data_IF_018998358139
#
_entry.id   IF_018998358139
#
_cell.length_a   1.000
_cell.length_b   1.000
_cell.length_c   1.000
_cell.angle_alpha   90.00
_cell.angle_beta   90.00
_cell.angle_gamma   90.00
#
_symmetry.space_group_name_H-M   'P 1'
#
loop_
_entity.id
_entity.type
_entity.pdbx_description
1 polymer ?
2 branched ?
3 non-polymer ?
4 water ?
#
# COMPACT_ATOMS: atom_id res chain seq x y z
N UNK A 1 7.83 11.60 9.48
CA UNK A 1 7.21 11.64 8.13
C UNK A 1 8.19 11.13 7.08
N UNK A 2 7.67 10.73 5.93
CA UNK A 2 8.49 10.28 4.82
C UNK A 2 8.08 11.15 3.62
N UNK A 3 9.00 11.40 2.71
CA UNK A 3 8.76 12.24 1.54
C UNK A 3 9.23 11.62 0.23
N UNK A 4 8.63 12.08 -0.86
CA UNK A 4 9.03 11.64 -2.20
C UNK A 4 8.62 12.73 -3.19
N UNK A 5 9.57 13.14 -4.02
CA UNK A 5 9.34 14.16 -5.02
C UNK A 5 9.46 13.54 -6.41
N UNK A 6 8.43 13.69 -7.25
CA UNK A 6 8.49 13.14 -8.59
C UNK A 6 9.44 13.93 -9.49
N UNK A 7 9.72 15.19 -9.16
CA UNK A 7 10.64 15.98 -9.98
C UNK A 7 12.07 15.45 -9.82
N UNK A 8 12.64 14.92 -10.90
CA UNK A 8 13.98 14.39 -10.84
C UNK A 8 14.01 12.95 -10.36
N UNK A 9 12.81 12.40 -10.16
CA UNK A 9 12.68 11.03 -9.68
C UNK A 9 13.15 9.98 -10.67
N UNK A 10 13.87 8.99 -10.17
CA UNK A 10 14.32 7.89 -11.00
C UNK A 10 14.14 6.60 -10.16
N UNK A 11 14.41 5.43 -10.75
CA UNK A 11 14.26 4.14 -10.05
C UNK A 11 14.95 4.06 -8.69
N UNK A 12 16.08 4.75 -8.59
CA UNK A 12 16.89 4.76 -7.38
C UNK A 12 16.25 5.58 -6.25
N UNK A 13 15.83 6.81 -6.52
CA UNK A 13 15.22 7.62 -5.46
C UNK A 13 13.86 7.06 -5.04
N UNK A 14 13.19 6.38 -5.96
CA UNK A 14 11.91 5.76 -5.65
C UNK A 14 12.24 4.62 -4.67
N UNK A 15 13.31 3.91 -4.98
CA UNK A 15 13.76 2.83 -4.12
C UNK A 15 14.08 3.36 -2.73
N UNK A 16 14.71 4.52 -2.66
CA UNK A 16 15.05 5.12 -1.38
C UNK A 16 13.76 5.41 -0.59
N UNK A 17 12.74 5.96 -1.25
CA UNK A 17 11.46 6.27 -0.61
C UNK A 17 10.77 5.05 -0.02
N UNK A 18 10.73 3.95 -0.78
CA UNK A 18 10.07 2.76 -0.28
C UNK A 18 10.85 2.22 0.92
N UNK A 19 12.18 2.34 0.88
CA UNK A 19 13.03 1.90 1.99
C UNK A 19 12.69 2.75 3.23
N UNK A 20 12.58 4.07 3.02
CA UNK A 20 12.26 4.98 4.11
C UNK A 20 10.90 4.61 4.70
N UNK A 21 9.96 4.25 3.84
CA UNK A 21 8.62 3.89 4.26
C UNK A 21 8.60 2.61 5.10
N UNK A 22 9.36 1.59 4.68
CA UNK A 22 9.43 0.34 5.44
C UNK A 22 10.04 0.60 6.81
N UNK A 23 11.12 1.37 6.84
CA UNK A 23 11.82 1.70 8.08
C UNK A 23 10.98 2.51 9.05
N UNK A 24 9.95 3.18 8.54
CA UNK A 24 9.12 4.00 9.41
C UNK A 24 8.04 3.19 10.14
N UNK A 25 7.81 1.97 9.71
CA UNK A 25 6.80 1.17 10.38
C UNK A 25 7.45 0.50 11.58
N UNK A 26 6.87 0.70 12.77
CA UNK A 26 7.50 0.06 13.93
C UNK A 26 7.17 -1.42 14.04
N UNK A 27 8.07 -2.15 14.67
CA UNK A 27 7.95 -3.60 14.82
C UNK A 27 8.84 -3.97 16.01
N UNK A 28 8.41 -4.96 16.78
CA UNK A 28 9.21 -5.38 17.92
C UNK A 28 9.89 -6.71 17.62
N UNK A 29 9.31 -7.47 16.69
CA UNK A 29 9.73 -8.82 16.33
C UNK A 29 9.93 -9.14 14.84
N UNK A 30 10.64 -10.25 14.58
CA UNK A 30 10.86 -10.74 13.21
C UNK A 30 10.51 -12.21 13.18
N UNK A 31 9.76 -12.60 12.16
CA UNK A 31 9.35 -13.99 11.99
C UNK A 31 9.99 -14.43 10.68
N UNK A 32 10.89 -15.42 10.82
CA UNK A 32 11.65 -15.94 9.71
C UNK A 32 12.40 -14.78 9.08
N UNK A 33 12.94 -13.88 9.87
CA UNK A 33 13.61 -12.72 9.29
C UNK A 33 12.70 -11.74 8.53
N UNK A 34 11.40 -11.58 8.89
CA UNK A 34 10.56 -10.56 8.22
C UNK A 34 9.93 -9.71 9.30
N UNK A 35 10.05 -8.38 9.26
CA UNK A 35 9.44 -7.58 10.33
C UNK A 35 7.97 -7.97 10.51
N UNK A 36 7.56 -8.18 11.75
CA UNK A 36 6.16 -8.51 12.05
C UNK A 36 5.52 -7.24 12.61
N UNK A 37 4.56 -6.68 11.88
CA UNK A 37 3.88 -5.47 12.32
C UNK A 37 3.16 -5.65 13.66
N UNK A 38 2.99 -4.55 14.38
CA UNK A 38 2.35 -4.55 15.69
C UNK A 38 0.86 -4.88 15.71
N UNK A 39 0.36 -5.41 16.84
CA UNK A 39 -1.05 -5.75 16.99
C UNK A 39 -1.82 -4.43 16.95
N UNK A 40 -1.34 -3.45 17.71
CA UNK A 40 -1.95 -2.11 17.75
C UNK A 40 -1.03 -1.04 18.32
N UNK A 41 -1.43 0.22 18.13
CA UNK A 41 -0.71 1.38 18.63
C UNK A 41 -1.79 2.38 19.05
N UNK A 42 -1.57 3.09 20.16
CA UNK A 42 -2.55 4.05 20.67
C UNK A 42 -2.25 5.51 20.39
N UNK A 43 -3.30 6.27 20.16
CA UNK A 43 -3.15 7.69 19.89
C UNK A 43 -2.65 7.99 18.51
N UNK A 44 -2.09 9.19 18.34
CA UNK A 44 -1.57 9.64 17.05
C UNK A 44 -0.35 8.85 16.56
N UNK A 45 0.26 8.09 17.45
CA UNK A 45 1.43 7.32 17.06
C UNK A 45 1.08 6.18 16.12
N UNK A 46 -0.22 5.96 15.92
CA UNK A 46 -0.68 4.89 15.04
C UNK A 46 -0.63 5.30 13.58
N UNK A 47 -0.39 6.58 13.33
CA UNK A 47 -0.38 7.08 11.96
C UNK A 47 0.91 7.71 11.44
N UNK A 48 1.31 7.29 10.25
CA UNK A 48 2.49 7.82 9.58
C UNK A 48 2.02 8.76 8.48
N UNK A 49 2.67 9.91 8.34
CA UNK A 49 2.32 10.89 7.32
C UNK A 49 3.32 10.85 6.16
N UNK A 50 2.80 10.69 4.93
CA UNK A 50 3.67 10.68 3.74
C UNK A 50 3.41 11.97 2.96
N UNK A 51 4.47 12.68 2.59
CA UNK A 51 4.33 13.90 1.81
C UNK A 51 4.78 13.59 0.40
N UNK A 52 3.88 13.73 -0.57
CA UNK A 52 4.22 13.46 -1.95
C UNK A 52 4.12 14.74 -2.76
N UNK A 53 5.12 15.00 -3.60
CA UNK A 53 5.12 16.19 -4.43
C UNK A 53 5.06 15.79 -5.91
N UNK A 54 4.12 16.35 -6.66
CA UNK A 54 4.06 16.01 -8.07
C UNK A 54 5.15 16.76 -8.79
N UNK A 55 5.31 16.50 -10.08
CA UNK A 55 6.34 17.13 -10.89
C UNK A 55 6.48 18.64 -10.73
N UNK A 56 5.35 19.34 -10.63
CA UNK A 56 5.36 20.79 -10.48
C UNK A 56 5.53 21.30 -9.07
N UNK A 57 5.73 20.40 -8.12
CA UNK A 57 5.91 20.83 -6.75
C UNK A 57 4.68 20.97 -5.88
N UNK A 58 3.49 20.67 -6.40
CA UNK A 58 2.30 20.74 -5.56
C UNK A 58 2.35 19.49 -4.66
N UNK A 59 1.70 19.55 -3.51
CA UNK A 59 1.78 18.43 -2.59
C UNK A 59 0.47 17.99 -1.92
N UNK A 60 0.45 16.75 -1.44
CA UNK A 60 -0.67 16.20 -0.68
C UNK A 60 0.02 15.45 0.44
N UNK A 61 -0.65 15.29 1.56
CA UNK A 61 -0.10 14.55 2.68
C UNK A 61 -1.05 13.39 2.91
N UNK A 62 -0.50 12.18 2.93
CA UNK A 62 -1.28 10.95 3.08
C UNK A 62 -1.04 10.30 4.45
N UNK A 63 -2.14 9.87 5.08
CA UNK A 63 -2.06 9.23 6.39
C UNK A 63 -2.17 7.70 6.24
N UNK A 64 -1.23 7.00 6.85
CA UNK A 64 -1.15 5.54 6.78
C UNK A 64 -1.20 4.91 8.17
N UNK A 65 -2.00 3.86 8.32
CA UNK A 65 -2.10 3.16 9.61
C UNK A 65 -0.86 2.27 9.69
N UNK A 66 0.01 2.48 10.68
CA UNK A 66 1.24 1.69 10.76
C UNK A 66 1.09 0.21 11.14
N UNK A 67 -0.11 -0.21 11.53
CA UNK A 67 -0.33 -1.61 11.90
C UNK A 67 -0.64 -2.49 10.69
N UNK A 68 -1.13 -1.88 9.61
CA UNK A 68 -1.50 -2.65 8.41
C UNK A 68 -1.15 -1.99 7.05
N UNK A 69 -0.50 -0.84 7.11
CA UNK A 69 -0.09 -0.05 5.94
C UNK A 69 -1.27 0.40 5.06
N UNK A 70 -2.44 0.55 5.69
CA UNK A 70 -3.65 0.98 5.01
C UNK A 70 -3.76 2.49 4.99
N UNK A 71 -4.02 3.02 3.80
CA UNK A 71 -4.18 4.45 3.61
C UNK A 71 -5.56 4.83 4.15
N UNK A 72 -5.60 5.82 5.03
CA UNK A 72 -6.85 6.26 5.66
C UNK A 72 -7.45 7.53 5.07
N UNK A 73 -6.60 8.44 4.64
CA UNK A 73 -7.08 9.68 4.06
C UNK A 73 -5.90 10.54 3.66
N UNK A 74 -6.18 11.74 3.17
CA UNK A 74 -5.13 12.65 2.74
C UNK A 74 -5.55 14.10 2.90
N UNK A 75 -4.57 15.00 2.85
CA UNK A 75 -4.81 16.43 2.99
C UNK A 75 -4.32 17.13 1.72
N UNK A 76 -5.20 17.94 1.14
CA UNK A 76 -4.91 18.71 -0.08
C UNK A 76 -5.23 20.19 0.18
N UNK A 77 -4.18 20.98 0.38
CA UNK A 77 -4.28 22.39 0.79
C UNK A 77 -5.04 22.29 2.12
N UNK A 78 -6.20 22.95 2.21
CA UNK A 78 -6.89 23.03 3.49
C UNK A 78 -8.07 22.07 3.69
N UNK A 79 -8.24 21.11 2.79
CA UNK A 79 -9.34 20.16 2.90
C UNK A 79 -8.81 18.77 3.16
N UNK A 80 -9.36 18.09 4.18
CA UNK A 80 -8.93 16.73 4.44
C UNK A 80 -9.99 15.81 3.81
N UNK A 81 -9.57 14.62 3.39
CA UNK A 81 -10.45 13.63 2.78
C UNK A 81 -10.23 12.28 3.44
N UNK A 82 -11.31 11.65 3.89
CA UNK A 82 -11.23 10.35 4.56
C UNK A 82 -12.17 9.35 3.93
N UNK A 83 -11.78 8.08 3.95
CA UNK A 83 -12.64 7.03 3.41
C UNK A 83 -13.88 6.91 4.30
N UNK A 84 -14.93 6.33 3.74
CA UNK A 84 -16.16 6.15 4.49
C UNK A 84 -16.09 4.79 5.18
N UNK A 85 -15.40 4.73 6.32
CA UNK A 85 -15.27 3.50 7.11
C UNK A 85 -14.87 3.88 8.53
N UNK A 86 -15.30 3.08 9.52
CA UNK A 86 -15.00 3.33 10.93
C UNK A 86 -13.56 3.66 11.30
N UNK A 87 -12.61 2.87 10.78
CA UNK A 87 -11.20 3.11 11.10
C UNK A 87 -10.72 4.47 10.60
N UNK A 88 -11.28 4.96 9.50
CA UNK A 88 -10.87 6.25 8.96
C UNK A 88 -11.42 7.40 9.80
N UNK A 89 -12.65 7.26 10.29
CA UNK A 89 -13.19 8.33 11.12
C UNK A 89 -12.39 8.34 12.42
N UNK A 90 -11.95 7.18 12.89
CA UNK A 90 -11.14 7.16 14.11
C UNK A 90 -9.87 7.94 13.81
N UNK A 91 -9.28 7.70 12.65
CA UNK A 91 -8.06 8.39 12.26
C UNK A 91 -8.23 9.91 12.19
N UNK A 92 -9.43 10.36 11.83
CA UNK A 92 -9.67 11.80 11.72
C UNK A 92 -9.59 12.55 13.05
N UNK A 93 -9.60 11.83 14.16
CA UNK A 93 -9.51 12.48 15.47
C UNK A 93 -8.05 12.87 15.75
N UNK A 94 -7.13 12.21 15.06
CA UNK A 94 -5.71 12.43 15.29
C UNK A 94 -4.85 13.16 14.25
N UNK A 95 -5.25 13.15 12.98
CA UNK A 95 -4.46 13.86 11.96
C UNK A 95 -5.25 14.96 11.24
N UNK A 96 -4.51 15.87 10.61
CA UNK A 96 -5.05 17.01 9.88
C UNK A 96 -6.12 17.72 10.72
N UNK A 97 -5.76 18.06 11.94
CA UNK A 97 -6.69 18.74 12.84
C UNK A 97 -6.89 20.20 12.42
N UNK A 98 -5.90 20.77 11.76
CA UNK A 98 -6.00 22.16 11.33
C UNK A 98 -6.61 22.33 9.94
N UNK A 99 -7.23 21.28 9.42
CA UNK A 99 -7.86 21.37 8.10
C UNK A 99 -9.09 22.27 8.27
N UNK A 100 -9.36 23.09 7.26
CA UNK A 100 -10.48 24.02 7.30
C UNK A 100 -11.83 23.36 6.99
N UNK A 101 -11.79 22.25 6.26
CA UNK A 101 -13.00 21.53 5.85
C UNK A 101 -12.67 20.04 5.81
N UNK A 102 -13.60 19.18 6.24
CA UNK A 102 -13.37 17.75 6.16
C UNK A 102 -14.43 17.08 5.32
N UNK A 103 -13.99 16.36 4.30
CA UNK A 103 -14.88 15.66 3.41
C UNK A 103 -14.70 14.15 3.55
N UNK A 104 -15.82 13.44 3.62
CA UNK A 104 -15.81 11.98 3.70
C UNK A 104 -16.12 11.46 2.31
N UNK A 105 -15.23 10.66 1.74
CA UNK A 105 -15.46 10.10 0.41
C UNK A 105 -16.65 9.14 0.45
N UNK A 106 -17.34 9.00 -0.68
CA UNK A 106 -18.52 8.14 -0.78
C UNK A 106 -18.04 6.74 -1.19
N UNK A 107 -17.20 6.12 -0.35
CA UNK A 107 -16.86 4.71 -0.45
C UNK A 107 -15.95 4.42 0.72
N UNK A 108 -15.68 3.13 0.94
CA UNK A 108 -14.67 2.67 1.86
C UNK A 108 -13.38 2.46 1.04
N UNK A 109 -12.29 2.13 1.68
CA UNK A 109 -11.04 2.03 0.97
C UNK A 109 -10.59 0.66 0.50
N UNK A 110 -11.47 -0.33 0.46
CA UNK A 110 -11.06 -1.63 -0.06
C UNK A 110 -11.17 -1.68 -1.59
N UNK A 111 -10.35 -2.52 -2.21
CA UNK A 111 -10.33 -2.65 -3.67
C UNK A 111 -11.71 -2.86 -4.30
N UNK A 112 -12.52 -3.77 -3.73
CA UNK A 112 -13.86 -4.06 -4.26
C UNK A 112 -14.65 -2.77 -4.48
N UNK A 113 -14.76 -1.95 -3.44
CA UNK A 113 -15.51 -0.70 -3.52
C UNK A 113 -14.84 0.39 -4.37
N UNK A 114 -13.51 0.44 -4.37
CA UNK A 114 -12.81 1.44 -5.18
C UNK A 114 -12.96 1.11 -6.66
N UNK A 115 -12.95 -0.18 -6.99
CA UNK A 115 -13.10 -0.58 -8.39
C UNK A 115 -14.50 -0.27 -8.93
N UNK A 116 -15.52 -0.43 -8.08
CA UNK A 116 -16.88 -0.12 -8.51
C UNK A 116 -17.01 1.39 -8.77
N UNK A 117 -16.48 2.19 -7.85
CA UNK A 117 -16.53 3.65 -7.99
C UNK A 117 -15.75 4.13 -9.19
N UNK A 118 -14.63 3.48 -9.47
CA UNK A 118 -13.78 3.86 -10.59
C UNK A 118 -14.34 3.45 -11.96
N UNK A 119 -15.13 2.39 -11.99
CA UNK A 119 -15.68 1.93 -13.26
C UNK A 119 -14.74 1.02 -14.02
N UNK A 120 -13.66 0.59 -13.37
CA UNK A 120 -12.68 -0.29 -14.01
C UNK A 120 -11.98 -1.13 -12.96
N UNK A 121 -11.65 -2.38 -13.29
CA UNK A 121 -10.95 -3.18 -12.29
C UNK A 121 -9.48 -2.73 -12.42
N UNK A 122 -8.63 -3.00 -11.43
CA UNK A 122 -7.25 -2.51 -11.59
C UNK A 122 -6.42 -3.26 -12.62
N UNK A 123 -6.99 -4.32 -13.18
CA UNK A 123 -6.32 -5.10 -14.23
C UNK A 123 -6.18 -4.17 -15.43
N UNK A 124 -7.12 -3.21 -15.50
CA UNK A 124 -7.21 -2.29 -16.64
C UNK A 124 -6.65 -0.89 -16.34
N UNK A 125 -6.01 -0.64 -15.18
CA UNK A 125 -5.50 0.69 -14.86
C UNK A 125 -3.96 0.67 -14.84
N UNK A 126 -3.32 1.44 -15.74
CA UNK A 126 -1.86 1.51 -15.84
C UNK A 126 -1.25 2.16 -14.59
N UNK A 127 -0.14 1.60 -14.13
CA UNK A 127 0.56 2.14 -12.97
C UNK A 127 2.02 2.40 -13.34
N UNK A 128 2.68 3.25 -12.56
CA UNK A 128 4.07 3.61 -12.78
C UNK A 128 4.31 4.95 -12.10
N UNK A 129 5.48 5.56 -12.28
CA UNK A 129 5.73 6.85 -11.66
C UNK A 129 4.95 7.95 -12.39
N UNK A 130 4.83 7.87 -13.72
CA UNK A 130 4.06 8.94 -14.38
C UNK A 130 2.62 8.90 -13.88
N UNK A 131 2.11 7.69 -13.64
CA UNK A 131 0.74 7.54 -13.15
C UNK A 131 0.60 8.08 -11.71
N UNK A 132 1.67 7.98 -10.93
CA UNK A 132 1.61 8.49 -9.55
C UNK A 132 1.53 10.01 -9.59
N UNK A 133 2.28 10.61 -10.51
CA UNK A 133 2.29 12.06 -10.68
C UNK A 133 0.90 12.56 -11.07
N UNK A 134 0.24 11.85 -11.97
CA UNK A 134 -1.11 12.23 -12.40
C UNK A 134 -2.11 12.07 -11.24
N UNK A 135 -1.92 11.01 -10.45
CA UNK A 135 -2.77 10.74 -9.31
C UNK A 135 -2.68 11.87 -8.27
N UNK A 136 -1.48 12.34 -7.98
CA UNK A 136 -1.32 13.42 -7.01
C UNK A 136 -2.07 14.66 -7.51
N UNK A 137 -1.94 14.97 -8.80
CA UNK A 137 -2.62 16.13 -9.37
C UNK A 137 -4.14 16.00 -9.30
N UNK A 138 -4.65 14.81 -9.61
CA UNK A 138 -6.08 14.54 -9.57
C UNK A 138 -6.65 14.72 -8.18
N UNK A 139 -5.90 14.29 -7.16
CA UNK A 139 -6.36 14.40 -5.79
C UNK A 139 -6.41 15.82 -5.25
N UNK A 140 -5.69 16.75 -5.87
CA UNK A 140 -5.69 18.15 -5.42
C UNK A 140 -7.04 18.82 -5.72
N UNK A 141 -7.80 18.28 -6.67
CA UNK A 141 -9.09 18.86 -7.05
C UNK A 141 -10.18 17.80 -6.91
N UNK A 142 -10.99 17.92 -5.85
CA UNK A 142 -12.06 16.95 -5.57
C UNK A 142 -13.09 16.54 -6.61
N UNK A 143 -13.11 15.23 -6.87
CA UNK A 143 -13.93 14.58 -7.90
C UNK A 143 -13.87 13.22 -7.21
N UNK A 144 -15.01 12.70 -6.77
CA UNK A 144 -15.07 11.33 -6.25
C UNK A 144 -14.85 10.19 -7.25
N UNK A 145 -15.31 10.33 -8.48
CA UNK A 145 -15.11 9.27 -9.46
C UNK A 145 -13.66 9.18 -9.91
N UNK A 146 -13.04 10.33 -10.17
CA UNK A 146 -11.65 10.34 -10.60
C UNK A 146 -10.72 10.01 -9.43
N UNK A 147 -11.11 10.37 -8.22
CA UNK A 147 -10.30 10.10 -7.05
C UNK A 147 -10.18 8.60 -6.78
N UNK A 148 -11.24 7.86 -7.06
CA UNK A 148 -11.24 6.41 -6.86
C UNK A 148 -10.13 5.77 -7.69
N UNK A 149 -10.01 6.21 -8.94
CA UNK A 149 -8.99 5.69 -9.83
C UNK A 149 -7.61 6.14 -9.40
N UNK A 150 -7.52 7.37 -8.91
CA UNK A 150 -6.24 7.92 -8.45
C UNK A 150 -5.79 7.19 -7.19
N UNK A 151 -6.73 6.84 -6.33
CA UNK A 151 -6.39 6.14 -5.10
C UNK A 151 -5.93 4.71 -5.39
N UNK A 152 -6.48 4.10 -6.44
CA UNK A 152 -6.06 2.75 -6.80
C UNK A 152 -4.59 2.77 -7.21
N UNK A 153 -4.18 3.85 -7.87
CA UNK A 153 -2.78 3.98 -8.30
C UNK A 153 -1.90 4.29 -7.10
N UNK A 154 -2.32 5.24 -6.28
CA UNK A 154 -1.56 5.63 -5.09
C UNK A 154 -1.31 4.45 -4.16
N UNK A 155 -2.34 3.65 -3.93
CA UNK A 155 -2.24 2.51 -3.03
C UNK A 155 -1.23 1.46 -3.48
N UNK A 156 -1.25 1.15 -4.78
CA UNK A 156 -0.36 0.15 -5.33
C UNK A 156 1.09 0.61 -5.46
N UNK A 157 1.28 1.91 -5.71
CA UNK A 157 2.62 2.45 -5.86
C UNK A 157 3.33 2.54 -4.51
N UNK A 158 2.56 2.77 -3.44
CA UNK A 158 3.17 3.04 -2.14
C UNK A 158 3.02 2.04 -0.99
N UNK A 159 1.79 1.62 -0.70
CA UNK A 159 1.52 0.51 0.22
C UNK A 159 1.86 -0.89 -0.28
N UNK A 160 1.46 -1.24 -1.50
CA UNK A 160 1.76 -2.58 -2.02
C UNK A 160 3.26 -2.78 -2.32
N UNK A 161 3.93 -1.74 -2.79
CA UNK A 161 5.36 -1.83 -3.09
C UNK A 161 6.14 -2.02 -1.79
N UNK A 162 5.61 -1.49 -0.70
CA UNK A 162 6.27 -1.63 0.58
C UNK A 162 6.12 -3.07 1.08
N UNK A 163 4.97 -3.66 0.84
CA UNK A 163 4.70 -5.04 1.27
C UNK A 163 5.46 -6.11 0.48
N UNK A 164 5.69 -5.88 -0.82
CA UNK A 164 6.37 -6.84 -1.68
C UNK A 164 7.47 -6.25 -2.56
N UNK A 165 8.67 -6.81 -2.49
CA UNK A 165 9.82 -6.38 -3.26
C UNK A 165 9.52 -6.47 -4.77
N UNK A 166 8.81 -7.52 -5.18
CA UNK A 166 8.47 -7.71 -6.59
C UNK A 166 7.65 -6.52 -7.09
N UNK A 167 6.67 -6.08 -6.32
CA UNK A 167 5.87 -4.95 -6.77
C UNK A 167 6.72 -3.69 -6.83
N UNK A 168 7.64 -3.52 -5.88
CA UNK A 168 8.54 -2.36 -5.90
C UNK A 168 9.35 -2.38 -7.20
N UNK A 169 9.82 -3.56 -7.60
CA UNK A 169 10.58 -3.69 -8.83
C UNK A 169 9.72 -3.43 -10.05
N UNK A 170 8.46 -3.87 -10.02
CA UNK A 170 7.55 -3.64 -11.13
C UNK A 170 7.37 -2.14 -11.37
N UNK A 171 7.34 -1.36 -10.29
CA UNK A 171 7.16 0.09 -10.39
C UNK A 171 8.43 0.78 -10.90
N UNK A 172 9.59 0.27 -10.52
CA UNK A 172 10.85 0.85 -10.97
C UNK A 172 11.00 0.66 -12.48
N UNK A 173 10.44 -0.42 -13.02
CA UNK A 173 10.48 -0.73 -14.44
C UNK A 173 9.59 0.30 -15.19
N UNK A 174 8.57 0.80 -14.50
CA UNK A 174 7.62 1.74 -15.05
C UNK A 174 7.94 3.17 -14.60
N UNK A 175 9.22 3.49 -14.46
CA UNK A 175 9.63 4.82 -14.02
C UNK A 175 9.34 5.93 -15.05
N UNK A 176 9.33 5.59 -16.33
CA UNK A 176 9.06 6.59 -17.37
C UNK A 176 7.95 6.17 -18.35
N UNK A 177 7.28 5.05 -18.05
CA UNK A 177 6.19 4.54 -18.88
C UNK A 177 5.26 3.70 -18.00
N UNK A 178 3.97 4.03 -17.98
CA UNK A 178 2.98 3.29 -17.20
C UNK A 178 2.60 2.00 -17.91
N UNK A 179 2.17 1.00 -17.14
CA UNK A 179 1.76 -0.27 -17.70
C UNK A 179 0.81 -0.97 -16.72
N UNK A 180 -0.25 -1.63 -17.22
CA UNK A 180 -1.18 -2.31 -16.31
C UNK A 180 -0.37 -3.32 -15.51
N UNK A 181 -0.84 -3.67 -14.31
CA UNK A 181 -0.12 -4.64 -13.48
C UNK A 181 -0.24 -6.08 -14.00
N UNK A 182 0.82 -6.87 -13.82
CA UNK A 182 0.81 -8.27 -14.26
C UNK A 182 -0.16 -9.04 -13.37
N UNK A 183 -0.49 -10.27 -13.76
CA UNK A 183 -1.40 -11.10 -12.98
C UNK A 183 -0.77 -11.47 -11.64
N UNK A 184 0.54 -11.67 -11.65
CA UNK A 184 1.28 -12.02 -10.44
C UNK A 184 1.17 -10.89 -9.43
N UNK A 185 1.18 -9.66 -9.93
CA UNK A 185 1.08 -8.48 -9.08
C UNK A 185 -0.26 -8.48 -8.36
N UNK A 186 -1.32 -8.76 -9.10
CA UNK A 186 -2.64 -8.78 -8.51
C UNK A 186 -2.81 -9.97 -7.55
N UNK A 187 -2.31 -11.14 -7.93
CA UNK A 187 -2.40 -12.30 -7.06
C UNK A 187 -1.70 -11.98 -5.73
N UNK A 188 -0.51 -11.39 -5.80
CA UNK A 188 0.25 -11.03 -4.60
C UNK A 188 -0.55 -10.08 -3.71
N UNK A 189 -1.08 -9.01 -4.30
CA UNK A 189 -1.86 -8.04 -3.54
C UNK A 189 -3.00 -8.71 -2.77
N UNK A 190 -3.68 -9.66 -3.41
CA UNK A 190 -4.80 -10.38 -2.80
C UNK A 190 -4.42 -11.39 -1.71
N UNK A 191 -3.19 -11.85 -1.70
CA UNK A 191 -2.77 -12.87 -0.72
C UNK A 191 -1.96 -12.40 0.48
N UNK A 192 -1.73 -11.09 0.62
CA UNK A 192 -0.92 -10.60 1.73
C UNK A 192 -1.36 -11.13 3.09
N UNK A 193 -2.66 -11.08 3.35
CA UNK A 193 -3.23 -11.58 4.61
C UNK A 193 -3.04 -13.08 4.76
N UNK A 194 -3.34 -13.81 3.69
CA UNK A 194 -3.21 -15.25 3.71
C UNK A 194 -1.78 -15.68 3.97
N UNK A 195 -0.85 -15.07 3.25
CA UNK A 195 0.57 -15.36 3.38
C UNK A 195 1.09 -15.00 4.76
N UNK A 196 0.70 -13.81 5.23
CA UNK A 196 1.13 -13.34 6.54
C UNK A 196 0.74 -14.34 7.61
N UNK A 197 -0.48 -14.85 7.52
CA UNK A 197 -0.96 -15.81 8.50
C UNK A 197 -0.27 -17.17 8.44
N UNK A 198 -0.11 -17.74 7.25
CA UNK A 198 0.54 -19.03 7.12
C UNK A 198 2.02 -18.98 7.51
N UNK A 199 2.65 -17.82 7.34
CA UNK A 199 4.06 -17.71 7.72
C UNK A 199 4.13 -17.69 9.24
N UNK A 200 3.18 -17.02 9.89
CA UNK A 200 3.17 -17.00 11.34
C UNK A 200 2.81 -18.38 11.92
N UNK A 201 1.91 -19.10 11.27
CA UNK A 201 1.50 -20.43 11.73
C UNK A 201 2.56 -21.50 11.47
N UNK A 202 3.41 -21.25 10.49
CA UNK A 202 4.45 -22.20 10.14
C UNK A 202 5.53 -22.37 11.20
N UNK A 203 5.64 -21.41 12.11
CA UNK A 203 6.66 -21.42 13.16
C UNK A 203 6.72 -22.70 14.01
N UNK A 204 5.59 -23.12 14.57
CA UNK A 204 5.62 -24.18 15.58
C UNK A 204 5.43 -25.46 14.78
N UNK A 205 5.53 -25.33 13.47
CA UNK A 205 5.30 -26.44 12.56
C UNK A 205 6.43 -26.76 11.55
N UNK A 206 7.67 -26.54 11.94
CA UNK A 206 8.82 -26.84 11.06
C UNK A 206 8.89 -26.03 9.77
N UNK A 207 8.25 -24.86 9.74
CA UNK A 207 8.26 -24.03 8.56
C UNK A 207 7.29 -24.46 7.48
N UNK A 208 6.37 -25.35 7.84
CA UNK A 208 5.36 -25.83 6.90
C UNK A 208 4.01 -25.16 7.14
N UNK A 209 3.39 -24.70 6.06
CA UNK A 209 2.07 -24.05 6.13
C UNK A 209 0.95 -25.01 6.55
N UNK A 210 0.02 -24.53 7.37
CA UNK A 210 -1.12 -25.36 7.77
C UNK A 210 -1.96 -25.66 6.52
N UNK A 211 -2.17 -24.65 5.70
CA UNK A 211 -2.87 -24.84 4.43
C UNK A 211 -2.13 -23.98 3.41
N UNK A 212 -1.87 -24.55 2.21
CA UNK A 212 -1.16 -23.94 1.08
C UNK A 212 -1.80 -22.70 0.48
N UNK A 213 -0.98 -21.79 -0.03
CA UNK A 213 -1.46 -20.56 -0.66
C UNK A 213 -1.30 -20.68 -2.17
N UNK A 214 -2.36 -20.36 -2.90
CA UNK A 214 -2.39 -20.42 -4.37
C UNK A 214 -2.12 -19.05 -4.99
N UNK A 215 -1.05 -18.94 -5.78
CA UNK A 215 -0.70 -17.68 -6.46
C UNK A 215 -0.53 -17.95 -7.96
N UNK A 216 -0.38 -16.88 -8.73
CA UNK A 216 -0.13 -16.98 -10.17
C UNK A 216 1.24 -16.35 -10.32
N UNK A 217 2.16 -16.98 -11.04
CA UNK A 217 3.51 -16.42 -11.15
C UNK A 217 3.79 -15.55 -12.38
N UNK A 218 4.98 -14.96 -12.42
CA UNK A 218 5.38 -14.08 -13.51
C UNK A 218 5.17 -14.60 -14.92
N UNK A 219 5.62 -15.83 -15.19
CA UNK A 219 5.46 -16.37 -16.54
C UNK A 219 3.97 -16.68 -16.79
N UNK A 220 3.13 -16.39 -15.78
CA UNK A 220 1.70 -16.58 -15.89
C UNK A 220 1.11 -17.90 -15.40
N UNK A 221 1.95 -18.74 -14.78
CA UNK A 221 1.55 -20.07 -14.28
C UNK A 221 1.07 -20.23 -12.84
N UNK A 222 -0.08 -20.88 -12.64
CA UNK A 222 -0.61 -21.11 -11.30
C UNK A 222 0.48 -21.73 -10.43
N UNK A 223 0.30 -21.72 -9.12
CA UNK A 223 1.33 -22.28 -8.25
C UNK A 223 0.88 -22.39 -6.78
N UNK A 224 1.45 -23.35 -6.06
CA UNK A 224 1.17 -23.58 -4.64
C UNK A 224 2.38 -23.32 -3.73
N UNK A 225 2.19 -22.49 -2.71
CA UNK A 225 3.26 -22.22 -1.76
C UNK A 225 2.88 -23.04 -0.52
N UNK A 226 3.78 -23.92 -0.09
CA UNK A 226 3.53 -24.80 1.06
C UNK A 226 4.47 -24.65 2.26
N UNK A 227 5.60 -23.95 2.08
CA UNK A 227 6.55 -23.78 3.18
C UNK A 227 7.37 -22.48 3.10
N UNK A 228 8.03 -22.12 4.20
CA UNK A 228 8.82 -20.89 4.26
C UNK A 228 10.11 -20.89 3.44
N UNK A 229 10.38 -22.00 2.77
CA UNK A 229 11.58 -22.13 1.96
C UNK A 229 11.41 -21.50 0.58
N UNK A 230 10.16 -21.24 0.20
CA UNK A 230 9.84 -20.64 -1.07
C UNK A 230 10.31 -19.21 -1.30
N UNK A 231 10.53 -18.89 -2.57
CA UNK A 231 10.95 -17.59 -3.03
C UNK A 231 10.11 -16.45 -2.43
N UNK A 232 8.78 -16.60 -2.46
CA UNK A 232 7.91 -15.53 -1.94
C UNK A 232 8.30 -15.15 -0.56
N UNK A 233 8.58 -16.18 0.24
CA UNK A 233 8.93 -15.97 1.61
C UNK A 233 10.35 -15.50 1.86
N UNK A 234 11.31 -16.04 1.13
CA UNK A 234 12.70 -15.67 1.35
C UNK A 234 13.14 -14.35 0.75
N UNK A 235 12.54 -13.96 -0.37
CA UNK A 235 12.95 -12.69 -0.99
C UNK A 235 11.91 -11.73 -1.60
N UNK A 236 10.64 -11.91 -1.27
CA UNK A 236 9.62 -11.10 -1.93
C UNK A 236 8.84 -10.18 -1.03
N UNK A 237 8.11 -10.88 -0.05
CA UNK A 237 7.35 -10.31 1.12
C UNK A 237 8.29 -9.62 2.09
N UNK A 238 7.95 -8.36 2.41
CA UNK A 238 8.79 -7.54 3.28
C UNK A 238 8.20 -7.15 4.63
N UNK A 239 6.89 -7.36 4.79
CA UNK A 239 6.21 -7.00 6.03
C UNK A 239 5.12 -8.03 6.32
N UNK A 240 4.89 -8.31 7.60
CA UNK A 240 3.85 -9.27 7.95
C UNK A 240 2.75 -8.63 8.78
N UNK A 241 1.51 -8.88 8.35
CA UNK A 241 0.34 -8.38 9.06
C UNK A 241 0.19 -9.31 10.26
N UNK A 242 0.09 -8.73 11.45
CA UNK A 242 -0.05 -9.53 12.68
C UNK A 242 -1.34 -10.35 12.67
N UNK A 243 -1.31 -11.58 13.17
CA UNK A 243 -2.52 -12.42 13.20
C UNK A 243 -3.67 -11.84 14.03
N UNK A 244 -3.37 -11.00 15.00
CA UNK A 244 -4.41 -10.41 15.85
C UNK A 244 -5.24 -9.38 15.04
N UNK A 245 -4.96 -9.26 13.70
CA UNK A 245 -5.69 -8.36 12.82
C UNK A 245 -6.22 -9.15 11.62
N UNK A 246 -6.06 -10.46 11.65
CA UNK A 246 -6.53 -11.30 10.54
C UNK A 246 -7.75 -12.13 10.98
X LIG B 1 8.85 -26.59 0.22
X LIG B 1 8.29 -28.02 0.22
X LIG B 1 7.94 -28.53 -1.17
X LIG B 1 8.75 -27.89 -2.31
X LIG B 1 9.29 -26.47 -2.06
X LIG B 1 9.09 -25.63 -3.31
X LIG B 1 8.77 -29.70 1.92
X LIG B 1 9.82 -30.49 2.65
X LIG B 1 9.22 -28.87 0.97
X LIG B 1 6.56 -28.27 -1.39
X LIG B 1 9.81 -28.74 -2.64
X LIG B 1 8.57 -25.90 -0.99
X LIG B 1 9.42 -24.31 -2.99
X LIG B 1 7.58 -29.87 2.22
X LIG B 2 9.29 -29.68 -3.60
X LIG B 2 9.75 -29.86 -5.07
X LIG B 2 8.60 -30.71 -5.61
X LIG B 2 8.88 -32.12 -5.08
X LIG B 2 9.11 -32.16 -3.54
X LIG B 2 10.42 -32.86 -3.17
X LIG B 2 11.15 -28.05 -6.16
X LIG B 2 12.43 -28.47 -5.50
X LIG B 2 9.98 -28.67 -5.92
X LIG B 2 8.40 -30.56 -7.02
X LIG B 2 7.81 -32.97 -5.42
X LIG B 2 9.10 -30.90 -2.87
X LIG B 2 11.02 -32.23 -2.04
X LIG B 2 11.20 -27.10 -6.93
X LIG C 1 -6.93 -1.86 -0.11
X LIG C 1 -6.07 -2.83 -0.33
X LIG C 1 -4.84 -2.47 0.14
X LIG C 1 -4.94 -1.26 0.62
X LIG C 1 -4.03 -0.21 1.34
X LIG C 1 -2.83 -0.51 1.49
X LIG C 1 -4.53 1.06 1.76
X LIG C 1 -5.91 1.20 1.48
X LIG C 1 -6.77 2.21 1.72
X LIG C 1 -6.60 0.25 0.89
X LIG C 1 -6.25 -0.93 0.47
#
# INVERSE_FOLDING_TARGET
DVSFRLSGADPSSYGMFIKDLRNALPHTEKVYNIPLLLPSVSGAGRYLLMHLFNYDGNTITVAVDVTNVYIMGYLALTTSYFFNEPAADLASQYVFRSARRKITLPYSGNYERLQIAAGKPREKIPIGLPALDTAISTLLHYDSTAAAGALLVLIQTTAEAARFKYIEQQIQERAYRDEVPSSATISLENSWSGLSKQIQLAQGNNGVFRTPTVLVDSKGNRVQITNVTSNVVTSNIQLLLNTKNI
NAG C1 C2 C3 C4 C5 C6 C7 C8 N2 O3 O4 O5 O6 O7
NAG C1 C2 C3 C4 C5 C6 C7 C8 N2 O3 O4 O5 O6 O7
GUN N9 C8 N7 C5 C6 O6 N1 C2 N2 N3 C4
#
